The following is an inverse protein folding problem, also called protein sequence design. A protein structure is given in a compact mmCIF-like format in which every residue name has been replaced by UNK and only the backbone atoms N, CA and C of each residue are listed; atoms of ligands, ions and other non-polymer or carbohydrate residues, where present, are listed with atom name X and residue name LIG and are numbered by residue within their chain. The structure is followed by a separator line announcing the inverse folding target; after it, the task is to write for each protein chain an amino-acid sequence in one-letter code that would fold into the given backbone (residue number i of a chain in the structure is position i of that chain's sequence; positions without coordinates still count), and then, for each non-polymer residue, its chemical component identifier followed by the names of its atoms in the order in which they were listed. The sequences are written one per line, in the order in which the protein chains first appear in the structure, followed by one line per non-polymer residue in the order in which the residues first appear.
data_IF_532837238838
#
_entry.id   IF_532837238838
#
_cell.length_a   1.000
_cell.length_b   1.000
_cell.length_c   1.000
_cell.angle_alpha   90.00
_cell.angle_beta   90.00
_cell.angle_gamma   90.00
#
_symmetry.space_group_name_H-M   'P 1'
#
loop_
_entity.id
_entity.type
_entity.pdbx_description
1 polymer ?
#
# COMPACT_ATOMS: atom_id res chain seq x y z
N UNK A 1 11.93 15.78 -12.15
CA UNK A 1 12.35 16.24 -11.13
C UNK A 1 11.09 16.06 -10.09
N UNK A 2 10.78 15.90 -9.12
CA UNK A 2 10.34 15.75 -7.60
C UNK A 2 10.16 17.20 -7.57
N UNK A 3 9.13 18.21 -7.59
CA UNK A 3 9.05 19.21 -6.21
C UNK A 3 9.29 19.13 -4.59
N UNK A 4 10.54 19.41 -4.29
CA UNK A 4 10.52 19.19 -2.74
C UNK A 4 9.27 20.16 -2.08
N UNK A 5 9.61 19.74 -0.83
CA UNK A 5 8.73 20.45 -0.01
C UNK A 5 9.42 22.25 0.04
N UNK A 6 10.46 22.55 0.36
CA UNK A 6 10.65 23.67 0.00
C UNK A 6 9.95 24.82 -1.39
N UNK A 7 10.10 24.02 -2.75
CA UNK A 7 9.41 24.18 -3.62
C UNK A 7 8.29 24.83 -3.64
N UNK A 8 7.45 23.72 -3.06
CA UNK A 8 5.97 23.58 -3.02
C UNK A 8 6.10 24.96 -1.87
N UNK A 9 6.44 24.87 -0.86
CA UNK A 9 6.16 26.08 -0.23
C UNK A 9 6.55 27.36 -0.56
N UNK A 10 7.73 28.09 -1.28
CA UNK A 10 7.76 28.55 -2.00
C UNK A 10 6.46 29.40 -3.01
N UNK A 11 6.41 28.44 -3.49
CA UNK A 11 5.48 28.42 -4.98
C UNK A 11 4.17 29.03 -4.69
N UNK A 12 3.85 28.03 -3.14
CA UNK A 12 2.23 28.54 -2.65
C UNK A 12 2.64 30.33 -1.78
N UNK A 13 3.32 30.29 -0.92
CA UNK A 13 3.45 31.58 -0.38
C UNK A 13 3.53 32.60 -1.33
N UNK A 14 4.26 32.38 -2.57
CA UNK A 14 4.42 33.35 -3.81
C UNK A 14 3.46 33.90 -4.56
N UNK A 15 2.35 32.90 -4.56
CA UNK A 15 1.13 33.10 -5.39
C UNK A 15 0.17 33.91 -4.49
N UNK A 16 0.04 33.61 -3.24
CA UNK A 16 -1.09 34.54 -2.80
C UNK A 16 -0.13 36.12 -2.07
N UNK A 17 1.20 35.62 -2.11
CA UNK A 17 1.99 37.37 -2.08
C UNK A 17 1.41 38.30 -3.53
N UNK A 18 1.76 37.92 -4.73
CA UNK A 18 1.24 38.09 -5.83
C UNK A 18 0.01 38.69 -6.54
N UNK A 19 -1.23 38.42 -5.67
CA UNK A 19 -2.50 38.24 -5.78
C UNK A 19 -3.00 37.14 -6.73
N UNK A 20 -2.50 35.72 -6.49
CA UNK A 20 -2.89 34.70 -7.09
C UNK A 20 -2.60 34.30 -8.19
N UNK A 21 -1.80 35.14 -8.96
CA UNK A 21 -0.92 35.05 -10.54
C UNK A 21 0.30 33.99 -10.06
N UNK A 22 -0.20 32.78 -11.12
CA UNK A 22 0.78 31.46 -11.55
C UNK A 22 1.84 32.15 -12.36
N UNK A 23 1.96 32.82 -13.54
CA UNK A 23 2.66 33.89 -13.96
C UNK A 23 3.63 34.63 -13.15
N UNK A 24 3.00 35.68 -12.19
CA UNK A 24 4.23 35.86 -11.42
C UNK A 24 4.79 35.28 -10.17
N UNK A 25 4.26 34.12 -9.58
CA UNK A 25 4.54 33.04 -8.59
C UNK A 25 6.06 32.21 -9.63
N UNK A 26 5.48 31.82 -11.01
CA UNK A 26 6.47 31.17 -12.06
C UNK A 26 7.97 31.59 -11.92
N UNK A 27 7.70 33.62 -12.41
CA UNK A 27 9.10 34.42 -12.54
C UNK A 27 9.97 34.62 -10.98
N UNK A 28 8.96 34.67 -9.98
CA UNK A 28 9.72 34.34 -8.73
C UNK A 28 10.18 33.18 -8.66
N UNK A 29 9.69 32.31 -8.95
CA UNK A 29 9.98 30.81 -8.65
C UNK A 29 11.76 30.86 -9.16
N UNK A 30 11.25 31.27 -10.56
CA UNK A 30 12.93 31.11 -11.25
C UNK A 30 14.17 31.82 -10.98
N UNK A 31 13.78 33.34 -10.37
CA UNK A 31 14.50 34.36 -9.82
C UNK A 31 15.30 33.54 -8.49
N UNK A 32 14.21 32.82 -7.62
CA UNK A 32 14.88 32.90 -6.15
C UNK A 32 15.59 31.37 -6.18
N UNK A 33 15.10 30.09 -7.06
CA UNK A 33 16.00 29.41 -7.01
C UNK A 33 17.10 29.27 -8.06
N UNK A 34 17.33 30.65 -8.75
CA UNK A 34 18.90 30.83 -9.93
C UNK A 34 18.27 29.59 -11.06
N UNK A 35 17.04 29.45 -11.62
CA UNK A 35 16.84 28.41 -12.63
C UNK A 35 17.11 29.01 -13.98
N UNK A 36 17.93 28.46 -14.85
CA UNK A 36 17.93 28.57 -16.03
C UNK A 36 17.14 29.10 -16.72
N UNK A 37 16.85 29.93 -17.87
CA UNK A 37 15.68 30.07 -18.68
C UNK A 37 14.85 28.90 -19.38
N UNK A 38 15.17 27.73 -19.72
CA UNK A 38 14.90 26.83 -20.14
C UNK A 38 14.72 25.50 -19.00
N UNK A 39 15.39 25.67 -17.70
CA UNK A 39 15.64 25.13 -16.09
C UNK A 39 13.88 25.19 -16.17
N UNK A 40 13.68 23.59 -15.49
CA UNK A 40 12.64 23.28 -14.87
C UNK A 40 12.01 24.36 -14.11
N UNK A 41 10.89 24.62 -14.07
CA UNK A 41 9.78 25.30 -12.85
C UNK A 41 8.70 24.77 -13.27
N UNK A 42 7.62 24.56 -11.77
CA UNK A 42 6.82 24.25 -11.59
C UNK A 42 5.61 24.41 -12.78
N UNK A 43 4.45 24.23 -13.62
CA UNK A 43 4.02 24.54 -14.52
C UNK A 43 2.52 24.91 -13.83
N UNK A 44 1.42 25.69 -14.35
CA UNK A 44 0.74 26.40 -13.56
C UNK A 44 -0.19 25.41 -13.22
N UNK A 45 -0.18 24.02 -13.51
CA UNK A 45 -1.13 23.26 -12.95
C UNK A 45 -1.14 22.17 -11.75
N UNK A 46 0.57 22.35 -11.53
CA UNK A 46 0.88 21.89 -10.60
C UNK A 46 0.76 23.03 -9.34
N UNK A 47 1.09 24.35 -9.80
CA UNK A 47 1.09 25.85 -8.74
C UNK A 47 -0.42 25.15 -8.11
N UNK A 48 -1.42 25.66 -9.01
CA UNK A 48 -2.95 25.19 -8.70
C UNK A 48 -3.28 24.27 -7.69
N UNK A 49 -3.16 22.46 -8.46
CA UNK A 49 -2.80 21.65 -7.32
C UNK A 49 -2.27 22.35 -5.93
N UNK A 50 -1.38 22.44 -5.84
CA UNK A 50 -0.40 22.43 -4.15
C UNK A 50 -1.47 23.65 -3.59
N UNK A 51 -2.16 24.83 -4.16
CA UNK A 51 -3.18 25.70 -3.49
C UNK A 51 -4.27 25.08 -3.31
N UNK A 52 -4.99 24.32 -3.72
CA UNK A 52 -6.14 23.58 -3.89
C UNK A 52 -6.00 22.71 -2.56
N UNK A 53 -4.67 21.26 -2.72
CA UNK A 53 -4.70 21.13 -1.19
C UNK A 53 -4.59 21.40 0.06
N UNK A 54 -3.66 22.88 -0.45
CA UNK A 54 -3.35 23.54 0.74
C UNK A 54 -4.68 24.08 1.31
N UNK A 55 -5.91 24.55 0.80
CA UNK A 55 -6.94 25.51 0.91
C UNK A 55 -8.13 24.04 1.59
N UNK A 56 -7.99 23.05 0.96
CA UNK A 56 -8.72 21.78 1.62
C UNK A 56 -8.06 20.86 2.60
N UNK A 57 -6.59 20.78 3.05
CA UNK A 57 -6.63 20.08 4.28
C UNK A 57 -5.80 21.17 5.02
N UNK A 58 -5.15 21.87 4.62
CA UNK A 58 -4.07 22.64 5.32
C UNK A 58 -2.41 22.32 4.73
N UNK A 59 -1.94 21.64 3.74
CA UNK A 59 -0.98 20.69 3.20
C UNK A 59 -0.77 21.33 1.79
N UNK A 60 0.15 21.38 1.62
CA UNK A 60 1.11 21.60 0.25
C UNK A 60 1.16 19.87 -0.34
N UNK A 61 1.22 18.96 0.37
CA UNK A 61 0.94 17.58 0.33
C UNK A 61 -0.20 17.58 -0.84
N UNK A 62 -0.25 16.71 -1.39
CA UNK A 62 -1.82 15.89 -2.25
C UNK A 62 -2.43 15.34 -0.67
N UNK A 63 -3.79 15.13 -0.60
CA UNK A 63 -3.94 14.31 0.48
C UNK A 63 -4.02 13.18 0.76
N UNK A 64 -3.23 11.94 1.45
CA UNK A 64 -3.41 10.80 1.16
C UNK A 64 -4.37 10.39 1.53
N UNK A 65 -5.44 10.20 0.80
CA UNK A 65 -6.31 9.71 0.56
C UNK A 65 -6.13 8.01 1.06
N UNK A 66 -6.17 7.63 1.83
CA UNK A 66 -5.63 6.11 1.99
C UNK A 66 -6.62 5.30 1.15
N UNK A 67 -6.36 5.13 0.13
CA UNK A 67 -7.26 3.90 -1.35
C UNK A 67 -6.31 3.12 -0.84
N UNK A 68 -7.58 2.14 -0.09
CA UNK A 68 -7.27 0.46 -0.05
C UNK A 68 -7.61 -0.26 -1.40
N UNK A 69 -6.61 -0.94 -1.67
CA UNK A 69 -6.16 -2.10 -2.42
C UNK A 69 -5.90 -3.28 -2.29
N UNK A 70 -6.72 -4.21 -2.73
CA UNK A 70 -6.34 -5.46 -3.02
C UNK A 70 -5.86 -5.83 -4.34
N UNK A 71 -5.05 -6.60 -4.32
CA UNK A 71 -4.29 -7.22 -5.58
C UNK A 71 -4.33 -9.06 -5.15
N UNK A 72 -5.20 -9.47 -6.42
CA UNK A 72 -5.12 -11.19 -5.87
C UNK A 72 -6.80 -10.84 -6.08
N UNK A 73 -7.39 -12.34 -5.72
CA UNK A 73 -6.31 -13.72 -5.27
C UNK A 73 -5.54 -14.07 -6.37
N UNK A 74 -4.60 -14.33 -6.03
CA UNK A 74 -3.90 -16.04 -6.73
C UNK A 74 -4.29 -17.11 -6.51
N UNK A 75 -4.38 -17.96 -7.28
CA UNK A 75 -4.36 -19.24 -7.18
C UNK A 75 -3.12 -20.02 -7.65
N UNK A 76 -2.83 -20.79 -6.78
CA UNK A 76 -1.65 -21.61 -6.65
C UNK A 76 -2.01 -23.14 -7.60
N UNK A 77 -2.00 -23.02 -9.26
CA UNK A 77 -2.74 -24.33 -9.67
C UNK A 77 -1.73 -25.09 -11.00
N UNK A 78 -1.71 -25.92 -11.20
CA UNK A 78 -0.96 -26.99 -12.35
C UNK A 78 -1.64 -27.64 -13.19
N UNK A 79 -2.44 -27.20 -14.11
CA UNK A 79 -3.37 -28.56 -14.67
C UNK A 79 -4.42 -28.66 -14.44
N UNK A 80 -5.15 -27.38 -13.58
CA UNK A 80 -6.66 -27.43 -13.33
C UNK A 80 -6.58 -27.98 -11.17
N UNK A 81 -5.48 -28.18 -10.96
CA UNK A 81 -5.10 -28.63 -9.47
C UNK A 81 -4.33 -27.56 -8.98
N UNK A 82 -4.82 -27.93 -7.36
CA UNK A 82 -4.25 -26.62 -6.26
C UNK A 82 -2.63 -27.48 -6.27
N UNK A 83 -1.91 -26.44 -5.82
CA UNK A 83 -0.51 -27.47 -5.92
C UNK A 83 0.08 -26.44 -4.92
N UNK A 84 1.04 -27.29 -3.71
CA UNK A 84 1.63 -26.28 -2.82
C UNK A 84 2.77 -25.39 -3.40
N UNK A 85 2.48 -24.33 -2.33
CA UNK A 85 3.58 -23.37 -2.53
C UNK A 85 5.00 -23.80 -1.44
N UNK A 86 6.00 -23.67 -2.48
CA UNK A 86 6.91 -23.73 -2.46
C UNK A 86 8.38 -22.46 -2.84
N UNK A 87 9.63 -23.03 -2.76
CA UNK A 87 10.46 -21.76 -2.70
C UNK A 87 10.83 -21.47 -4.35
N UNK A 88 10.09 -22.35 -5.83
CA UNK A 88 10.29 -21.83 -6.50
C UNK A 88 8.66 -21.35 -6.94
N UNK A 89 7.88 -22.09 -6.59
CA UNK A 89 6.45 -20.91 -7.17
C UNK A 89 6.03 -20.00 -6.49
N UNK A 90 6.53 -19.64 -5.16
CA UNK A 90 6.22 -18.23 -4.38
C UNK A 90 6.89 -17.16 -5.59
N UNK A 91 8.35 -17.23 -5.60
CA UNK A 91 9.36 -15.95 -6.40
C UNK A 91 8.40 -16.37 -8.06
N UNK A 92 7.78 -17.08 -8.24
CA UNK A 92 7.64 -17.24 -10.01
C UNK A 92 6.24 -16.25 -9.73
N UNK A 93 5.61 -16.27 -8.93
CA UNK A 93 3.99 -15.65 -8.68
C UNK A 93 4.65 -14.38 -8.15
N UNK A 94 5.36 -13.98 -6.96
CA UNK A 94 5.82 -12.43 -7.01
C UNK A 94 6.28 -11.54 -8.78
N UNK A 95 7.04 -12.83 -9.72
CA UNK A 95 7.12 -12.25 -10.81
C UNK A 95 6.44 -11.95 -11.61
N UNK A 96 5.51 -12.83 -12.26
CA UNK A 96 4.87 -13.21 -13.14
C UNK A 96 2.99 -12.22 -12.95
N UNK A 97 3.28 -12.49 -11.50
CA UNK A 97 1.56 -11.94 -11.00
C UNK A 97 1.79 -10.47 -10.19
N UNK A 98 2.31 -10.45 -9.12
CA UNK A 98 2.25 -9.02 -8.20
C UNK A 98 2.78 -8.22 -8.61
N UNK A 99 4.44 -8.62 -9.24
CA UNK A 99 5.02 -7.13 -9.71
C UNK A 99 4.06 -6.17 -10.77
N UNK A 100 3.98 -6.86 -12.09
CA UNK A 100 3.05 -6.63 -13.13
C UNK A 100 1.92 -5.76 -12.13
N UNK A 101 0.85 -6.46 -11.39
CA UNK A 101 0.04 -5.51 -10.86
C UNK A 101 0.53 -4.46 -10.17
N UNK A 102 1.40 -4.50 -9.09
CA UNK A 102 2.00 -3.16 -8.52
C UNK A 102 2.21 -2.35 -9.14
N UNK A 103 2.81 -2.43 -10.41
CA UNK A 103 2.98 -1.48 -11.03
C UNK A 103 1.82 -0.95 -12.06
N UNK A 104 0.96 -1.82 -12.30
CA UNK A 104 0.06 -1.05 -12.58
C UNK A 104 -0.57 -0.11 -11.81
N UNK A 105 -1.12 -0.76 -10.57
CA UNK A 105 -1.85 -0.09 -9.64
C UNK A 105 -0.79 1.58 -9.29
N UNK A 106 0.71 1.05 -9.11
CA UNK A 106 1.77 2.57 -8.53
C UNK A 106 1.32 3.59 -9.82
N UNK A 107 0.99 2.98 -11.57
CA UNK A 107 1.22 4.01 -12.00
C UNK A 107 -0.05 5.34 -12.04
N UNK A 108 -1.44 3.85 -11.56
CA UNK A 108 -2.73 4.61 -11.38
C UNK A 108 -2.98 5.64 -10.42
N UNK A 109 -2.16 5.14 -9.45
CA UNK A 109 -2.66 5.52 -8.06
C UNK A 109 -1.38 6.45 -7.82
N UNK A 110 -0.32 6.93 -8.03
CA UNK A 110 1.05 7.24 -7.63
C UNK A 110 1.09 6.86 -5.95
N UNK A 111 1.46 5.30 -5.80
CA UNK A 111 1.94 5.06 -4.94
C UNK A 111 3.11 5.54 -4.53
N UNK A 112 3.35 5.99 -3.21
CA UNK A 112 5.08 6.54 -2.73
C UNK A 112 5.50 5.27 -2.72
N UNK A 113 6.30 5.16 -1.63
CA UNK A 113 7.32 4.15 -1.07
C UNK A 113 6.42 3.08 -0.45
N UNK A 114 6.46 2.24 -0.86
CA UNK A 114 5.83 1.04 -0.64
C UNK A 114 6.62 -0.11 0.77
N UNK A 115 5.97 -0.32 2.10
CA UNK A 115 6.62 -1.57 2.72
C UNK A 115 5.53 -2.67 2.70
N UNK A 116 6.31 -3.74 2.47
CA UNK A 116 6.03 -5.11 2.19
C UNK A 116 6.03 -5.89 3.41
N UNK A 117 4.86 -6.62 3.62
CA UNK A 117 4.99 -7.28 4.64
C UNK A 117 4.76 -8.67 4.86
N UNK A 118 5.16 -9.92 5.00
CA UNK A 118 4.83 -11.10 5.07
C UNK A 118 5.32 -11.97 6.08
N UNK A 119 4.98 -13.08 5.96
CA UNK A 119 5.16 -13.59 7.78
C UNK A 119 6.33 -14.81 6.96
N UNK A 120 6.38 -15.58 8.46
CA UNK A 120 7.62 -16.51 8.05
C UNK A 120 7.90 -17.80 7.58
N UNK A 121 7.25 -18.02 6.50
CA UNK A 121 6.67 -19.49 5.94
C UNK A 121 7.96 -19.71 4.84
N UNK A 122 8.23 -20.78 5.07
CA UNK A 122 9.57 -21.57 4.51
C UNK A 122 9.67 -21.06 2.95
N UNK A 123 8.60 -21.18 2.27
CA UNK A 123 8.43 -20.18 0.73
C UNK A 123 9.11 -18.76 0.45
N UNK A 124 8.37 -18.26 1.75
CA UNK A 124 8.79 -17.05 1.85
C UNK A 124 10.09 -16.32 2.44
N UNK A 125 10.66 -17.75 2.76
CA UNK A 125 11.99 -16.92 3.35
C UNK A 125 12.90 -17.58 2.88
N UNK A 126 12.66 -18.25 1.70
CA UNK A 126 13.50 -18.69 0.57
C UNK A 126 14.34 -17.58 -0.26
N UNK A 127 15.47 -18.35 0.23
CA UNK A 127 16.80 -16.96 -0.64
C UNK A 127 16.53 -16.49 -1.98
N UNK A 128 15.84 -17.27 -2.69
CA UNK A 128 15.66 -16.37 -4.30
C UNK A 128 14.32 -15.41 -3.94
N UNK A 129 13.59 -15.95 -3.22
CA UNK A 129 11.94 -15.31 -2.78
C UNK A 129 12.73 -14.02 -2.18
N UNK A 130 13.39 -13.32 -1.13
CA UNK A 130 13.77 -12.43 -0.43
C UNK A 130 15.05 -11.79 -1.28
N UNK A 131 15.63 -12.41 -1.70
CA UNK A 131 16.68 -11.68 -3.30
C UNK A 131 15.44 -10.92 -4.07
N UNK A 132 14.14 -11.22 -4.34
CA UNK A 132 13.37 -10.66 -5.43
C UNK A 132 12.33 -9.74 -4.40
N UNK A 133 11.89 -9.74 -3.96
CA UNK A 133 11.47 -8.85 -2.65
C UNK A 133 12.03 -7.53 -2.31
N UNK A 134 13.66 -8.03 -1.98
CA UNK A 134 14.48 -6.61 -1.73
C UNK A 134 14.88 -5.70 -2.83
N UNK A 135 14.81 -6.38 -4.13
CA UNK A 135 14.34 -5.56 -5.25
C UNK A 135 13.61 -4.63 -5.65
N UNK A 136 12.33 -5.55 -4.91
CA UNK A 136 11.05 -4.87 -5.19
C UNK A 136 10.90 -3.93 -4.03
N UNK A 137 11.00 -4.06 -3.01
CA UNK A 137 11.08 -2.70 -2.00
C UNK A 137 12.50 -3.02 -0.71
N UNK A 138 13.72 -1.74 -1.82
CA UNK A 138 14.80 -1.68 -1.06
C UNK A 138 14.49 -0.82 0.14
N UNK A 139 14.69 -1.66 1.21
CA UNK A 139 15.26 -0.95 2.87
C UNK A 139 13.57 -0.95 3.08
N UNK A 140 12.58 -1.53 3.17
CA UNK A 140 11.11 -1.58 3.30
C UNK A 140 10.69 -3.18 3.34
N UNK A 141 11.22 -4.15 3.26
CA UNK A 141 10.92 -5.41 3.67
C UNK A 141 10.55 -5.90 5.26
N UNK A 142 10.02 -5.90 5.82
CA UNK A 142 8.79 -6.91 6.88
C UNK A 142 8.75 -7.78 6.91
N UNK A 143 9.86 -8.62 7.14
CA UNK A 143 9.87 -10.25 6.76
C UNK A 143 11.02 -10.83 8.29
N UNK A 144 10.91 -11.90 8.22
CA UNK A 144 11.42 -13.32 8.33
C UNK A 144 12.40 -12.66 8.22
N UNK A 145 13.93 -12.44 8.54
CA UNK A 145 15.44 -11.70 8.03
C UNK A 145 14.96 -10.98 6.96
N UNK A 146 13.93 -10.15 6.99
CA UNK A 146 13.69 -8.54 6.29
C UNK A 146 15.04 -7.53 6.93
N UNK A 147 14.10 -6.03 6.42
CA UNK A 147 14.81 -5.08 7.14
C UNK A 147 14.65 -4.54 8.41
N UNK A 148 12.99 -5.22 8.33
CA UNK A 148 12.35 -5.17 9.72
C UNK A 148 11.97 -6.81 10.30
N UNK A 149 12.55 -7.42 11.30
CA UNK A 149 12.34 -8.87 11.42
C UNK A 149 10.79 -8.76 11.90
N UNK A 150 10.02 -9.78 11.03
CA UNK A 150 8.63 -10.18 12.03
C UNK A 150 8.79 -11.02 12.66
N UNK A 151 8.17 -11.16 13.64
CA UNK A 151 7.98 -11.91 14.75
C UNK A 151 7.55 -13.34 14.21
N UNK A 152 8.41 -14.55 15.14
CA UNK A 152 7.06 -16.04 14.43
C UNK A 152 6.28 -15.55 15.73
N UNK A 153 5.18 -16.74 14.99
CA UNK A 153 3.41 -16.84 15.25
C UNK A 153 2.99 -15.90 15.72
N UNK A 154 3.07 -14.82 15.03
CA UNK A 154 2.11 -13.64 15.27
C UNK A 154 0.96 -13.25 14.26
N UNK A 155 0.17 -14.10 13.58
CA UNK A 155 -0.84 -13.90 13.48
C UNK A 155 -1.73 -12.79 13.64
N UNK A 156 -1.58 -12.26 14.91
CA UNK A 156 -2.73 -11.55 15.58
C UNK A 156 -2.01 -10.13 15.15
N UNK A 157 -1.33 -9.69 14.08
CA UNK A 157 -0.21 -8.34 13.48
C UNK A 157 -0.66 -8.57 12.26
N UNK A 158 -1.06 -9.72 11.36
CA UNK A 158 -1.47 -9.71 10.16
C UNK A 158 -2.97 -9.52 9.74
N UNK A 159 -3.12 -8.45 8.73
CA UNK A 159 -4.52 -8.07 8.52
C UNK A 159 -5.09 -9.24 7.60
N UNK A 160 -4.20 -9.63 6.81
CA UNK A 160 -4.82 -11.12 6.31
C UNK A 160 -5.35 -12.31 7.34
N UNK A 161 -4.40 -12.04 8.89
CA UNK A 161 -4.79 -13.00 9.03
C UNK A 161 -6.28 -12.85 10.20
N UNK A 162 -5.64 -11.53 11.08
CA UNK A 162 -6.87 -11.33 12.02
C UNK A 162 -8.03 -10.74 11.34
N UNK A 163 -8.35 -10.48 9.61
CA UNK A 163 -9.58 -9.64 9.31
C UNK A 163 -9.97 -10.48 7.84
N UNK A 164 -8.78 -10.77 6.73
CA UNK A 164 -9.34 -10.77 5.26
C UNK A 164 -10.03 -12.45 5.45
N UNK A 165 -9.38 -13.32 6.24
CA UNK A 165 -9.55 -14.38 6.10
C UNK A 165 -10.56 -14.91 6.47
N UNK A 166 -10.45 -14.45 8.18
CA UNK A 166 -12.18 -14.54 8.54
C UNK A 166 -13.38 -13.79 7.97
N UNK A 167 -13.00 -12.61 7.34
CA UNK A 167 -14.03 -12.29 6.64
C UNK A 167 -14.96 -13.50 5.53
N UNK A 168 -13.67 -13.42 4.65
CA UNK A 168 -13.89 -14.49 3.48
C UNK A 168 -14.40 -15.61 4.03
N UNK A 169 -14.08 -16.14 4.60
CA UNK A 169 -14.43 -17.57 5.14
C UNK A 169 -16.07 -17.13 5.68
N UNK A 170 -16.62 -16.20 6.33
CA UNK A 170 -17.91 -16.10 6.17
C UNK A 170 -19.07 -16.18 5.77
N UNK A 171 -18.42 -14.94 4.50
CA UNK A 171 -18.98 -14.84 3.16
C UNK A 171 -19.65 -15.79 1.96
N UNK A 172 -17.66 -16.49 1.99
CA UNK A 172 -18.05 -17.39 0.60
C UNK A 172 -19.15 -18.63 1.10
N UNK A 173 -18.96 -19.03 2.47
CA UNK A 173 -19.06 -20.27 2.96
C UNK A 173 -20.83 -20.43 3.00
N UNK A 174 -21.47 -18.92 2.97
CA UNK A 174 -22.91 -18.84 3.18
C UNK A 174 -23.43 -19.43 2.25
N UNK A 175 -23.24 -19.39 1.25
CA UNK A 175 -23.95 -20.04 -0.12
C UNK A 175 -23.11 -21.68 -0.28
N UNK A 176 -22.50 -22.31 0.44
CA UNK A 176 -22.02 -23.54 0.50
C UNK A 176 -21.89 -23.83 -0.77
N UNK A 177 -20.57 -23.15 -1.39
CA UNK A 177 -20.01 -23.78 -2.91
C UNK A 177 -20.03 -25.16 -3.06
N UNK A 178 -20.65 -25.55 -4.35
CA UNK A 178 -20.10 -27.19 -4.19
C UNK A 178 -19.31 -27.70 -5.07
N UNK A 179 -17.71 -26.91 -5.66
CA UNK A 179 -17.40 -27.13 -6.29
C UNK A 179 -16.21 -26.16 -5.48
N UNK A 180 -14.61 -26.52 -6.98
CA UNK A 180 -13.64 -25.50 -6.33
C UNK A 180 -13.68 -24.35 -7.26
N UNK A 181 -14.56 -24.25 -8.42
CA UNK A 181 -14.15 -23.15 -9.78
C UNK A 181 -15.65 -22.26 -8.80
N UNK A 182 -16.51 -23.05 -8.27
CA UNK A 182 -17.55 -21.81 -7.57
C UNK A 182 -17.03 -21.25 -6.54
N UNK A 183 -15.68 -22.10 -5.60
CA UNK A 183 -15.27 -21.44 -4.65
C UNK A 183 -14.65 -20.57 -4.99
N UNK A 184 -13.69 -20.54 -6.24
CA UNK A 184 -12.89 -19.33 -6.37
C UNK A 184 -13.56 -18.30 -6.66
N UNK A 185 -14.73 -18.23 -7.64
CA UNK A 185 -15.40 -17.07 -8.71
C UNK A 185 -15.75 -16.33 -6.56
N UNK A 186 -16.60 -17.02 -6.26
CA UNK A 186 -16.77 -16.05 -5.10
C UNK A 186 -16.06 -15.55 -4.55
N UNK A 187 -14.72 -15.88 -3.97
CA UNK A 187 -13.77 -15.60 -3.42
C UNK A 187 -13.35 -14.26 -3.80
N UNK A 188 -13.29 -14.01 -5.56
CA UNK A 188 -13.01 -13.18 -6.82
C UNK A 188 -14.53 -12.14 -6.22
N UNK A 189 -15.33 -12.17 -6.65
CA UNK A 189 -16.64 -11.53 -6.46
C UNK A 189 -16.35 -10.85 -4.90
N UNK A 190 -16.33 -11.43 -3.56
CA UNK A 190 -16.22 -11.07 -2.45
C UNK A 190 -15.06 -10.31 -2.31
N UNK A 191 -13.85 -10.27 -2.78
CA UNK A 191 -12.76 -9.59 -2.82
C UNK A 191 -13.21 -8.03 -3.44
N UNK A 192 -13.92 -8.30 -4.73
CA UNK A 192 -13.91 -7.23 -5.35
C UNK A 192 -15.12 -6.21 -4.70
N UNK A 193 -15.82 -6.58 -3.86
CA UNK A 193 -17.46 -5.85 -3.07
C UNK A 193 -16.23 -5.08 -1.89
N UNK A 194 -15.18 -5.52 -1.76
CA UNK A 194 -14.86 -5.00 -0.24
C UNK A 194 -15.19 -3.50 0.09
N UNK A 195 -16.07 -3.16 1.16
CA UNK A 195 -16.11 -1.60 0.98
C UNK A 195 -14.66 -1.18 1.45
N UNK A 196 -14.32 -0.04 1.04
CA UNK A 196 -13.32 0.68 1.57
C UNK A 196 -13.05 1.14 3.00
N UNK A 197 -14.22 1.73 3.96
CA UNK A 197 -13.95 1.54 5.12
C UNK A 197 -14.03 0.15 5.85
N UNK A 198 -14.27 -1.02 5.27
CA UNK A 198 -14.33 -2.14 6.28
C UNK A 198 -12.45 -2.18 6.75
N UNK A 199 -11.86 -1.92 5.33
CA UNK A 199 -10.42 -1.77 4.99
C UNK A 199 -9.35 -0.73 6.22
N UNK A 200 -10.08 0.59 5.88
CA UNK A 200 -9.42 1.52 6.64
C UNK A 200 -9.28 0.76 8.18
N UNK A 201 -11.02 0.61 8.67
CA UNK A 201 -10.76 -0.05 9.96
C UNK A 201 -9.46 -1.45 10.46
N UNK A 202 -9.72 -2.57 9.47
CA UNK A 202 -8.39 -3.08 9.38
C UNK A 202 -7.13 -2.35 9.51
N UNK A 203 -6.95 -1.91 9.00
CA UNK A 203 -5.22 -0.71 9.04
C UNK A 203 -5.41 -0.05 10.43
N UNK A 204 -6.07 0.55 10.73
CA UNK A 204 -6.49 1.03 12.27
C UNK A 204 -6.61 0.04 13.45
N UNK A 205 -7.14 -1.13 13.09
CA UNK A 205 -6.53 -2.23 14.21
C UNK A 205 -5.58 -2.53 14.20
N UNK A 206 -4.53 -3.12 13.19
CA UNK A 206 -3.34 -3.08 12.95
C UNK A 206 -2.66 -2.35 13.76
N UNK A 207 -2.73 -0.90 13.41
CA UNK A 207 -1.89 0.10 14.46
C UNK A 207 -2.18 0.18 15.53
N UNK A 208 -3.46 -0.06 16.50
CA UNK A 208 -3.69 -0.63 17.81
C UNK A 208 -3.00 -1.94 18.72
N UNK A 209 -3.42 -2.73 17.11
CA UNK A 209 -2.99 -4.68 17.98
C UNK A 209 -1.19 -4.25 18.05
N UNK A 210 -0.72 -3.13 17.10
CA UNK A 210 0.76 -3.41 17.42
C UNK A 210 0.86 -1.88 18.85
N UNK A 211 0.37 -1.46 19.38
CA UNK A 211 0.36 -0.53 20.55
C UNK A 211 0.27 -1.53 21.66
N UNK A 212 -0.87 -2.55 21.29
CA UNK A 212 -1.38 -2.98 22.27
C UNK A 212 0.05 -4.27 22.84
N UNK A 213 0.29 -5.31 21.19
CA UNK A 213 1.55 -5.36 21.85
C UNK A 213 3.02 -4.99 22.54
N UNK A 214 2.83 -4.17 21.98
CA UNK A 214 4.43 -3.09 22.77
C UNK A 214 3.99 -3.17 24.67
N UNK A 215 2.31 -2.90 24.58
CA UNK A 215 1.89 -2.36 26.08
C UNK A 215 1.74 -3.97 26.95
N UNK A 216 1.50 -5.22 26.23
CA UNK A 216 1.67 -6.40 26.44
C UNK A 216 3.13 -6.84 26.62
N UNK A 217 3.77 -6.45 26.13
CA UNK A 217 5.56 -6.64 26.01
C UNK A 217 5.47 -8.68 25.41
N UNK A 218 5.63 -8.15 24.39
CA UNK A 218 4.79 -9.53 23.14
C UNK A 218 4.15 -10.32 23.44
N UNK A 219 3.00 -10.72 24.30
CA UNK A 219 2.27 -11.52 24.61
C UNK A 219 0.95 -11.68 23.76
N UNK A 220 0.09 -12.66 23.91
CA UNK A 220 -1.08 -12.52 23.03
C UNK A 220 -1.89 -11.80 23.25
N UNK A 221 -2.42 -11.26 22.08
CA UNK A 221 -3.36 -10.29 21.92
C UNK A 221 -4.66 -10.81 22.05
N UNK A 222 -5.59 -10.58 23.20
CA UNK A 222 -7.32 -10.71 23.02
C UNK A 222 -8.07 -10.43 21.79
N UNK A 223 -8.50 -11.97 20.99
CA UNK A 223 -9.28 -11.20 19.81
C UNK A 223 -9.85 -9.54 19.92
N UNK A 224 -9.89 -8.88 19.67
CA UNK A 224 -10.93 -7.61 19.41
C UNK A 224 -11.52 -8.09 18.52
N UNK A 225 -12.13 -9.11 18.45
CA UNK A 225 -13.53 -9.15 17.90
C UNK A 225 -14.01 -7.31 17.38
N UNK A 226 -14.42 -7.67 16.32
CA UNK A 226 -14.95 -6.50 15.38
C UNK A 226 -16.32 -6.16 16.01
N UNK A 227 -16.21 -5.37 17.14
CA UNK A 227 -17.68 -5.08 17.43
C UNK A 227 -18.25 -3.71 17.10
N UNK A 228 -19.40 -4.46 16.53
CA UNK A 228 -20.49 -4.54 15.84
C UNK A 228 -20.88 -2.71 15.95
#
# INVERSE_FOLDING_TARGET
MPWSGEYRGFAVRTYFENGRSVIATQRAFRLHFNIPRHGPIPNGKAIRRWIEALEDNGSTRRPRVSKFWVIGPYFFEEDGSSVTVNSQRYPAMLEDFFEPKLEELSEETNLGDIWFQQDGATAHTAQVAMVKLRQMFPARLVSRRGDVEWPPGSPDLSICDFFLWGYLKEKVFRGRPNNLEELKMRIREEIAVIPLEMCRRAAENFRHRLQLCIATEGHHLPDAIFRK
#
